data_IF_147200071600
#
_entry.id   IF_147200071600
#
_cell.length_a   1.000
_cell.length_b   1.000
_cell.length_c   1.000
_cell.angle_alpha   90.00
_cell.angle_beta   90.00
_cell.angle_gamma   90.00
#
_symmetry.space_group_name_H-M   'P 1'
#
loop_
_entity.id
_entity.type
_entity.pdbx_description
1 polymer ?
#
# COMPACT_ATOMS: atom_id res chain seq x y z
N UNK A 1 -23.11 6.53 0.38
CA UNK A 1 -21.98 5.68 0.62
C UNK A 1 -21.63 4.83 1.94
N UNK A 2 -21.36 6.22 2.92
CA UNK A 2 -21.43 5.60 4.25
C UNK A 2 -23.08 4.92 4.76
N UNK A 3 -23.86 6.41 4.88
CA UNK A 3 -24.94 6.04 4.96
C UNK A 3 -25.73 4.52 4.46
N UNK A 4 -25.04 3.84 3.64
CA UNK A 4 -25.28 2.60 3.08
C UNK A 4 -24.67 1.47 4.10
N UNK A 5 -23.88 1.52 4.90
CA UNK A 5 -23.90 1.20 6.11
C UNK A 5 -21.77 0.65 5.23
N UNK A 6 -21.32 0.87 4.60
CA UNK A 6 -19.68 0.90 4.39
C UNK A 6 -18.91 1.00 5.47
N UNK A 7 -18.32 -0.22 5.39
CA UNK A 7 -17.23 -0.30 6.65
C UNK A 7 -15.38 0.14 6.20
N UNK A 8 -15.28 -0.24 4.95
CA UNK A 8 -14.44 0.31 4.43
C UNK A 8 -14.30 0.82 3.03
N UNK A 9 -13.69 1.55 2.84
CA UNK A 9 -13.03 2.53 1.43
C UNK A 9 -12.41 2.15 0.32
N UNK A 10 -12.07 1.78 -0.99
CA UNK A 10 -10.94 1.18 -1.76
C UNK A 10 -10.97 2.69 -2.94
N UNK A 11 -9.41 2.25 -3.19
CA UNK A 11 -9.15 3.00 -4.67
C UNK A 11 -7.62 2.34 -4.63
N UNK A 12 -7.12 2.78 -5.86
CA UNK A 12 -6.01 2.21 -6.79
C UNK A 12 -4.88 2.53 -5.91
N UNK A 13 -3.41 2.26 -5.94
CA UNK A 13 -2.17 3.67 -5.49
C UNK A 13 -2.31 4.52 -7.09
N UNK A 14 -2.09 5.42 -6.71
CA UNK A 14 -1.43 6.60 -7.95
C UNK A 14 -1.59 7.44 -7.19
N UNK A 15 -1.44 8.80 -8.59
CA UNK A 15 -1.17 9.92 -8.51
C UNK A 15 -3.11 10.04 -8.95
N UNK A 16 -3.09 11.22 -8.79
CA UNK A 16 -4.86 11.46 -8.87
C UNK A 16 -5.16 12.42 -9.84
N UNK A 17 -5.87 12.00 -10.95
CA UNK A 17 -6.12 13.15 -12.57
C UNK A 17 -6.72 14.33 -11.37
N UNK A 18 -5.85 15.46 -12.05
CA UNK A 18 -6.30 16.93 -11.97
C UNK A 18 -7.51 17.47 -12.31
N UNK A 19 -8.39 16.98 -13.13
CA UNK A 19 -9.70 17.62 -13.60
C UNK A 19 -9.02 18.18 -15.19
N UNK A 20 -7.93 18.38 -15.77
CA UNK A 20 -6.85 18.45 -17.02
C UNK A 20 -6.37 17.21 -17.54
N UNK A 21 -5.23 17.59 -17.81
CA UNK A 21 -4.13 16.85 -18.16
C UNK A 21 -3.21 16.18 -17.77
N UNK A 22 -3.36 16.61 -16.23
CA UNK A 22 -2.13 16.30 -15.55
C UNK A 22 -2.81 15.49 -14.25
N UNK A 23 -2.07 15.26 -13.17
CA UNK A 23 -2.03 14.42 -11.92
C UNK A 23 -1.02 15.09 -10.73
N UNK A 24 -2.02 15.62 -9.57
CA UNK A 24 -1.57 15.54 -8.30
C UNK A 24 -1.31 14.83 -7.39
N UNK A 25 -0.95 14.73 -6.23
CA UNK A 25 -0.55 13.68 -5.26
C UNK A 25 -1.73 13.40 -4.26
N UNK A 26 -2.10 12.54 -4.11
CA UNK A 26 -3.41 12.18 -3.37
C UNK A 26 -3.69 13.14 -2.04
N UNK A 27 -2.47 13.36 -1.28
CA UNK A 27 -2.25 14.21 -0.12
C UNK A 27 -2.79 15.72 -0.53
N UNK A 28 -2.55 16.09 -1.96
CA UNK A 28 -2.75 17.62 -2.12
C UNK A 28 -3.66 18.27 -1.48
N UNK A 29 -3.82 19.47 -0.43
CA UNK A 29 -4.50 20.39 0.40
C UNK A 29 -6.18 20.24 -0.74
N UNK A 30 -6.46 19.71 -1.74
CA UNK A 30 -7.48 20.13 -2.63
C UNK A 30 -8.29 19.03 -2.64
N UNK A 31 -7.84 17.61 -1.39
CA UNK A 31 -9.16 16.65 -0.94
C UNK A 31 -9.15 16.64 0.43
N UNK A 32 -8.03 17.72 1.04
CA UNK A 32 -8.70 17.13 2.81
C UNK A 32 -9.75 17.19 2.91
N UNK A 33 -10.98 17.89 2.13
CA UNK A 33 -12.35 17.86 2.80
C UNK A 33 -12.52 16.34 2.54
N UNK A 34 -12.04 15.62 1.92
CA UNK A 34 -12.62 14.28 1.52
C UNK A 34 -11.85 13.18 2.71
N UNK A 35 -10.53 13.29 2.98
CA UNK A 35 -9.73 12.92 4.00
C UNK A 35 -10.26 13.21 5.02
N UNK A 36 -10.60 14.54 5.47
CA UNK A 36 -11.47 14.77 6.69
C UNK A 36 -12.73 14.04 6.69
N UNK A 37 -12.99 13.75 6.18
CA UNK A 37 -15.00 13.27 6.26
C UNK A 37 -14.58 11.78 6.50
N UNK A 38 -13.24 11.21 5.45
CA UNK A 38 -13.25 9.57 5.82
C UNK A 38 -12.31 9.65 7.12
N UNK A 39 -11.59 9.92 7.96
CA UNK A 39 -11.23 10.17 8.88
C UNK A 39 -12.19 10.14 10.40
N UNK A 40 -13.34 11.56 9.97
CA UNK A 40 -14.06 11.23 10.94
C UNK A 40 -15.19 10.30 11.25
N UNK A 41 -15.68 9.73 10.08
CA UNK A 41 -16.27 8.64 10.05
C UNK A 41 -15.64 7.36 10.25
N UNK A 42 -14.52 7.30 10.86
CA UNK A 42 -13.65 6.10 11.53
C UNK A 42 -13.55 5.34 10.33
N UNK A 43 -13.54 5.47 8.59
CA UNK A 43 -14.02 4.17 8.09
C UNK A 43 -12.24 4.32 7.08
N UNK A 44 -11.68 2.86 7.63
CA UNK A 44 -10.33 2.47 6.80
C UNK A 44 -10.01 2.65 5.29
N UNK A 45 -9.04 3.46 4.81
CA UNK A 45 -8.96 3.46 3.09
C UNK A 45 -8.09 2.50 2.79
N UNK A 46 -8.27 1.38 1.81
CA UNK A 46 -7.91 0.74 1.05
C UNK A 46 -7.01 0.82 -0.19
N UNK A 47 -5.64 0.73 -0.25
CA UNK A 47 -4.87 0.92 -1.29
C UNK A 47 -4.84 -0.54 -2.21
N UNK A 48 -5.72 -0.87 -3.26
CA UNK A 48 -5.90 -2.27 -3.50
C UNK A 48 -4.81 -2.23 -5.04
N UNK A 49 -3.77 -2.94 -5.28
CA UNK A 49 -3.32 -2.85 -6.49
C UNK A 49 -4.07 -2.69 -7.73
N UNK A 50 -3.18 -2.50 -8.69
CA UNK A 50 -4.53 -1.94 -10.06
C UNK A 50 -3.85 -1.12 -10.49
N UNK A 51 -4.32 -0.57 -12.06
CA UNK A 51 -3.42 0.58 -12.86
C UNK A 51 -3.40 1.51 -12.08
N UNK A 52 -2.15 1.74 -11.27
CA UNK A 52 -1.45 3.17 -10.75
C UNK A 52 -1.06 4.10 -11.56
N UNK A 53 -0.99 3.91 -12.77
CA UNK A 53 -0.51 4.75 -13.86
C UNK A 53 1.19 4.39 -14.23
N UNK A 54 1.54 3.99 -13.17
CA UNK A 54 3.46 3.46 -13.63
C UNK A 54 3.39 3.30 -15.11
N UNK A 55 2.77 2.60 -15.62
CA UNK A 55 2.80 2.08 -17.22
C UNK A 55 3.11 3.42 -18.22
N UNK A 56 2.90 4.39 -17.47
CA UNK A 56 2.68 5.63 -18.40
C UNK A 56 4.55 5.99 -18.31
N UNK A 57 4.68 5.91 -17.11
CA UNK A 57 6.37 6.16 -16.85
C UNK A 57 7.22 4.83 -17.88
N UNK A 58 6.38 3.97 -17.72
CA UNK A 58 6.63 2.78 -18.79
C UNK A 58 7.41 2.99 -20.13
N UNK A 59 6.59 4.27 -20.94
CA UNK A 59 6.11 4.32 -22.08
C UNK A 59 7.69 5.22 -22.77
N UNK A 60 8.16 5.50 -21.38
CA UNK A 60 9.74 6.64 -22.33
C UNK A 60 10.73 5.43 -22.33
N UNK A 61 10.77 4.16 -21.85
CA UNK A 61 11.82 3.37 -22.22
C UNK A 61 11.34 2.31 -23.04
N UNK A 62 10.51 2.50 -24.02
CA UNK A 62 10.22 2.04 -25.32
C UNK A 62 11.09 1.53 -26.25
N UNK A 63 11.18 0.24 -26.66
CA UNK A 63 12.14 0.11 -27.48
C UNK A 63 11.74 -0.68 -28.72
N UNK A 64 12.09 -1.16 -29.66
CA UNK A 64 11.45 -1.43 -31.14
C UNK A 64 10.95 -3.00 -30.77
N UNK A 65 11.86 -3.81 -30.11
CA UNK A 65 10.88 -5.03 -29.53
C UNK A 65 9.76 -4.86 -29.33
N UNK A 66 8.35 -5.58 -29.87
CA UNK A 66 7.03 -5.55 -29.54
C UNK A 66 7.02 -6.19 -28.26
N UNK A 67 7.35 -7.45 -27.44
CA UNK A 67 7.64 -8.35 -26.64
C UNK A 67 8.39 -7.49 -25.75
N UNK A 68 9.77 -6.75 -25.62
CA UNK A 68 10.11 -6.02 -24.58
C UNK A 68 9.24 -5.04 -23.76
N UNK A 69 7.52 -4.82 -24.54
CA UNK A 69 6.98 -4.32 -23.76
C UNK A 69 7.31 -2.94 -22.93
N UNK A 70 6.74 -2.03 -23.77
CA UNK A 70 6.77 -0.45 -23.20
C UNK A 70 5.30 -0.11 -22.92
N UNK A 71 4.18 -0.81 -23.45
CA UNK A 71 2.75 -0.72 -23.24
C UNK A 71 2.27 -1.33 -21.56
N UNK A 72 1.96 -0.87 -20.54
CA UNK A 72 1.03 -1.56 -19.54
C UNK A 72 -0.23 -2.36 -19.65
N UNK A 73 -0.20 -3.16 -20.75
CA UNK A 73 -1.51 -3.87 -20.76
C UNK A 73 -1.22 -4.92 -19.56
N UNK A 74 -2.14 -5.37 -18.95
CA UNK A 74 -2.17 -6.23 -18.38
C UNK A 74 -3.37 -7.13 -19.21
N UNK A 75 -2.51 -8.22 -19.53
CA UNK A 75 -2.76 -9.45 -20.21
C UNK A 75 -1.75 -10.24 -19.19
N UNK A 76 -2.96 -11.05 -18.44
CA UNK A 76 -2.18 -12.56 -17.99
C UNK A 76 -1.27 -13.17 -18.11
N UNK A 77 0.04 -13.12 -17.76
CA UNK A 77 1.05 -14.29 -17.87
C UNK A 77 1.27 -13.68 -19.29
N UNK A 78 1.09 -12.55 -19.93
CA UNK A 78 2.15 -11.74 -20.87
C UNK A 78 2.61 -10.61 -20.15
N UNK A 79 3.72 -10.37 -19.39
CA UNK A 79 3.89 -9.07 -18.37
C UNK A 79 5.09 -8.93 -19.71
N UNK A 80 5.40 -7.95 -19.62
CA UNK A 80 6.78 -7.03 -20.21
C UNK A 80 7.64 -7.51 -18.99
N UNK A 81 8.69 -8.11 -19.32
CA UNK A 81 9.59 -7.94 -18.47
C UNK A 81 10.17 -6.90 -17.78
N UNK A 82 10.47 -6.39 -18.16
CA UNK A 82 10.79 -4.21 -18.03
C UNK A 82 10.06 -4.00 -16.77
N UNK A 83 8.44 -3.52 -17.13
CA UNK A 83 7.79 -3.07 -15.72
C UNK A 83 8.00 -4.04 -14.65
N UNK A 84 7.88 -5.10 -14.71
CA UNK A 84 7.97 -5.90 -13.30
C UNK A 84 9.17 -6.09 -12.83
N UNK A 85 10.29 -6.03 -13.42
CA UNK A 85 11.30 -5.65 -13.02
C UNK A 85 11.68 -4.12 -12.46
N UNK A 86 11.01 -3.23 -13.07
CA UNK A 86 11.29 -1.92 -12.56
C UNK A 86 10.32 -1.09 -11.37
N UNK A 87 8.93 -1.70 -11.57
CA UNK A 87 8.11 -0.66 -11.22
C UNK A 87 7.06 -2.00 -10.62
N UNK A 88 6.58 -3.15 -10.13
CA UNK A 88 6.23 -3.69 -9.55
C UNK A 88 5.57 -3.46 -8.28
N UNK A 89 6.28 -2.83 -7.72
CA UNK A 89 6.01 -2.18 -6.15
C UNK A 89 6.12 -0.49 -5.73
N UNK A 90 6.45 -0.21 -7.39
CA UNK A 90 6.73 1.52 -6.86
C UNK A 90 4.99 2.01 -7.38
N UNK A 91 4.09 1.82 -7.56
CA UNK A 91 2.89 2.58 -7.73
C UNK A 91 2.32 2.81 -6.11
N UNK A 92 2.68 1.74 -5.26
CA UNK A 92 2.16 1.66 -3.79
C UNK A 92 3.39 2.43 -2.66
N UNK A 93 4.67 1.86 -3.36
CA UNK A 93 5.88 2.60 -2.49
C UNK A 93 5.62 4.26 -3.25
N UNK A 94 5.31 4.91 -4.20
CA UNK A 94 5.33 6.35 -4.31
C UNK A 94 3.92 7.03 -3.66
N UNK A 95 2.82 5.99 -4.17
CA UNK A 95 1.93 6.49 -3.55
C UNK A 95 1.75 7.14 -1.87
N UNK A 96 2.46 6.52 -0.57
CA UNK A 96 2.74 6.14 0.48
C UNK A 96 3.22 7.16 0.86
N UNK A 97 4.25 6.95 0.37
CA UNK A 97 5.49 8.31 0.24
C UNK A 97 5.07 9.65 -0.26
N UNK A 98 4.34 9.75 -1.00
CA UNK A 98 3.35 10.41 -1.17
C UNK A 98 2.68 11.59 0.21
N UNK A 99 1.89 10.43 0.21
CA UNK A 99 1.18 10.95 1.67
C UNK A 99 1.35 11.45 3.21
N UNK A 100 3.19 10.30 3.41
CA UNK A 100 3.65 10.66 4.36
C UNK A 100 4.49 12.02 3.90
N UNK A 101 5.32 12.55 3.07
CA UNK A 101 5.66 13.72 2.77
C UNK A 101 4.65 14.73 2.28
N UNK A 102 3.81 14.53 2.45
CA UNK A 102 2.88 16.15 1.82
C UNK A 102 2.29 16.19 3.06
N UNK A 103 2.22 15.46 4.18
CA UNK A 103 1.60 15.88 5.28
C UNK A 103 0.43 15.27 5.84
N UNK A 104 -0.62 14.46 4.99
CA UNK A 104 -1.56 13.35 4.70
C UNK A 104 -1.86 13.03 6.08
N UNK A 105 -1.00 12.17 6.53
CA UNK A 105 -1.26 11.28 7.70
C UNK A 105 -0.61 12.13 8.97
N UNK A 106 -0.11 13.54 9.12
CA UNK A 106 0.13 14.78 10.00
C UNK A 106 -1.40 15.03 9.92
N UNK A 107 -2.12 15.06 9.16
CA UNK A 107 -3.36 16.33 8.89
C UNK A 107 -3.96 15.29 9.72
N UNK A 108 -4.65 14.21 9.10
CA UNK A 108 -5.54 13.14 9.83
C UNK A 108 -4.97 11.79 10.26
N UNK A 109 -4.14 12.08 11.95
CA UNK A 109 -3.94 11.40 12.74
C UNK A 109 -4.69 9.96 13.23
N UNK A 110 -6.22 10.18 12.30
CA UNK A 110 -7.01 9.18 12.92
C UNK A 110 -7.23 8.05 11.36
N UNK A 111 -6.52 8.40 10.31
CA UNK A 111 -6.58 7.41 9.25
C UNK A 111 -5.67 6.43 8.71
N UNK A 112 -6.69 5.49 8.95
CA UNK A 112 -5.88 4.00 8.82
C UNK A 112 -6.34 3.53 7.30
N UNK A 113 -5.00 3.32 6.50
CA UNK A 113 -4.85 2.98 5.46
C UNK A 113 -4.30 1.40 5.62
N UNK A 114 -4.37 0.65 4.46
CA UNK A 114 -3.75 -0.72 3.89
C UNK A 114 -3.58 -0.63 2.88
N UNK A 115 -2.43 -1.15 2.48
CA UNK A 115 -2.08 -1.93 1.31
C UNK A 115 -2.37 -3.10 1.34
N UNK A 116 -3.27 -3.55 0.10
CA UNK A 116 -3.93 -4.39 -0.05
C UNK A 116 -3.49 -5.35 -1.70
N UNK A 117 -2.66 -6.31 -2.01
CA UNK A 117 -2.06 -7.14 -2.80
C UNK A 117 -1.44 -6.37 -3.55
N UNK A 118 0.15 -5.56 -3.00
CA UNK A 118 1.03 -5.16 -3.45
C UNK A 118 2.53 -5.77 -3.21
N UNK A 119 2.11 -6.73 -2.73
CA UNK A 119 3.40 -7.17 -1.99
C UNK A 119 3.16 -6.41 -0.73
N UNK A 120 5.17 -6.60 -0.37
CA UNK A 120 5.33 -5.71 1.20
C UNK A 120 6.56 -5.56 1.45
N UNK A 121 7.63 -6.12 0.14
CA UNK A 121 9.35 -6.14 0.10
C UNK A 121 9.60 -4.31 0.01
N UNK A 122 9.06 -3.89 -0.55
CA UNK A 122 9.13 -2.25 -0.96
C UNK A 122 8.89 -1.89 0.35
N UNK A 123 8.38 -1.99 1.68
CA UNK A 123 8.47 -0.96 2.84
C UNK A 123 9.66 -1.06 3.47
N UNK A 124 10.80 -2.28 4.06
CA UNK A 124 11.77 -1.93 4.51
C UNK A 124 12.54 -0.68 3.71
N UNK A 125 12.47 -0.47 2.26
CA UNK A 125 12.84 0.49 1.58
C UNK A 125 12.36 1.69 1.81
N UNK A 126 11.24 1.48 1.74
CA UNK A 126 10.30 3.18 1.52
C UNK A 126 10.87 3.43 3.50
N UNK A 127 10.25 2.94 4.06
CA UNK A 127 11.14 3.12 5.64
C UNK A 127 12.45 4.07 6.04
N UNK A 128 13.69 3.04 5.02
CA UNK A 128 14.99 3.25 4.93
C UNK A 128 15.00 4.83 4.22
N UNK A 129 14.59 5.20 3.23
CA UNK A 129 14.32 6.39 2.59
C UNK A 129 13.48 7.49 3.68
N UNK A 130 12.58 7.18 4.12
CA UNK A 130 11.83 8.17 5.08
C UNK A 130 12.62 8.69 6.32
N UNK A 131 13.59 7.76 6.63
CA UNK A 131 14.31 8.22 7.73
C UNK A 131 15.45 8.50 7.28
N UNK A 132 16.21 8.46 6.36
CA UNK A 132 17.19 9.19 5.14
C UNK A 132 16.64 10.79 5.15
N UNK A 133 15.77 10.71 4.41
CA UNK A 133 15.15 12.18 4.13
C UNK A 133 14.75 12.76 5.49
N UNK A 134 14.14 11.98 6.88
CA UNK A 134 14.13 13.02 8.01
C UNK A 134 15.60 13.75 8.37
N UNK A 135 16.21 12.96 8.37
CA UNK A 135 18.17 12.97 8.70
C UNK A 135 18.58 14.41 8.24
N UNK A 136 17.97 14.07 6.69
CA UNK A 136 18.86 15.53 5.79
C UNK A 136 17.93 16.63 5.85
N UNK A 137 16.68 16.35 5.87
CA UNK A 137 15.72 17.81 5.88
C UNK A 137 14.34 17.93 7.39
N UNK A 138 14.89 17.80 8.05
CA UNK A 138 14.11 17.40 9.34
C UNK A 138 13.11 18.54 9.87
N UNK A 139 13.15 19.80 9.05
CA UNK A 139 12.58 20.87 9.03
C UNK A 139 11.27 20.86 7.65
N UNK A 140 11.23 19.65 7.10
CA UNK A 140 10.04 19.39 5.82
C UNK A 140 9.34 18.43 6.41
N UNK A 141 9.10 17.76 8.02
CA UNK A 141 8.35 16.85 8.48
C UNK A 141 7.87 17.61 10.11
N UNK A 142 6.95 17.22 10.09
CA UNK A 142 6.16 18.02 11.55
C UNK A 142 6.66 17.11 12.20
N UNK A 143 6.19 15.50 12.44
CA UNK A 143 6.81 14.31 13.05
C UNK A 143 7.67 13.46 12.47
N UNK A 144 8.40 12.69 13.06
CA UNK A 144 8.94 11.41 12.38
C UNK A 144 8.42 10.90 11.19
N UNK A 145 9.02 10.65 10.09
CA UNK A 145 7.94 10.33 9.03
C UNK A 145 7.60 8.29 9.39
N UNK A 146 8.55 7.73 9.78
CA UNK A 146 8.76 6.52 9.85
C UNK A 146 7.40 6.16 10.93
N UNK A 147 7.15 6.97 12.00
CA UNK A 147 6.39 6.64 12.77
C UNK A 147 4.72 7.40 12.50
N UNK A 148 4.62 8.37 11.57
CA UNK A 148 3.70 8.60 10.90
C UNK A 148 3.17 7.23 10.16
N UNK A 149 3.84 6.89 9.11
CA UNK A 149 4.06 5.62 8.62
C UNK A 149 3.28 4.05 9.65
N UNK A 150 3.92 4.14 10.34
CA UNK A 150 3.98 2.71 11.35
C UNK A 150 2.21 2.62 12.39
N UNK A 151 1.84 4.14 12.42
CA UNK A 151 1.07 4.67 13.21
C UNK A 151 -0.23 4.21 12.61
N UNK A 152 0.03 4.24 11.16
CA UNK A 152 -1.67 4.71 10.43
C UNK A 152 -1.56 3.16 9.16
N UNK A 153 -0.42 3.01 8.69
CA UNK A 153 -0.83 2.23 7.88
C UNK A 153 -0.45 0.40 8.24
N UNK A 154 -1.25 -0.31 7.58
CA UNK A 154 -1.27 -1.81 7.47
C UNK A 154 -0.86 -2.45 6.40
N UNK A 155 -0.59 -3.85 6.09
CA UNK A 155 -0.16 -4.36 4.65
C UNK A 155 -0.55 -5.68 4.94
N UNK A 156 -1.14 -6.03 3.66
CA UNK A 156 -1.43 -7.58 3.83
C UNK A 156 0.13 -7.87 2.45
N UNK A 157 0.98 -8.15 2.85
CA UNK A 157 1.95 -9.12 2.10
C UNK A 157 2.36 -10.04 0.76
N UNK A 158 2.28 -10.46 0.63
CA UNK A 158 2.45 -11.83 -0.66
C UNK A 158 2.96 -12.80 0.04
N UNK A 159 2.50 -13.99 -0.10
CA UNK A 159 2.77 -14.97 0.62
C UNK A 159 4.34 -15.77 0.51
N UNK A 160 4.86 -15.03 -0.64
CA UNK A 160 6.78 -15.16 -0.97
C UNK A 160 7.15 -14.56 -0.23
N UNK A 161 6.67 -13.15 0.59
CA UNK A 161 7.56 -12.22 1.22
C UNK A 161 7.87 -12.75 2.59
N UNK A 162 9.62 -11.64 2.40
CA UNK A 162 9.91 -12.18 4.69
C UNK A 162 9.26 -11.53 5.17
N UNK A 163 8.53 -12.57 5.69
CA UNK A 163 7.27 -11.91 6.83
C UNK A 163 8.12 -11.50 8.62
N UNK A 164 9.32 -12.36 8.70
CA UNK A 164 10.11 -11.61 9.72
C UNK A 164 10.89 -10.45 9.36
N UNK A 165 10.83 -10.30 8.90
CA UNK A 165 11.60 -8.64 8.23
C UNK A 165 10.56 -7.66 8.02
N UNK A 166 9.47 -8.20 7.13
CA UNK A 166 8.19 -6.80 7.60
C UNK A 166 8.12 -6.95 8.93
N UNK A 167 7.98 -7.81 10.05
CA UNK A 167 7.13 -7.71 11.59
C UNK A 167 8.66 -6.90 12.10
N UNK A 168 9.71 -6.76 11.47
CA UNK A 168 10.83 -6.06 12.32
C UNK A 168 10.67 -4.55 11.64
N UNK A 169 10.20 -4.19 10.76
CA UNK A 169 10.07 -2.91 9.68
C UNK A 169 8.81 -2.07 10.10
N UNK A 170 7.70 -2.72 10.50
CA UNK A 170 6.43 -2.24 11.17
C UNK A 170 5.50 -2.76 12.23
N UNK A 171 6.30 -3.75 12.90
CA UNK A 171 5.27 -4.63 14.03
C UNK A 171 4.52 -5.45 13.39
N UNK A 172 4.36 -6.61 14.21
CA UNK A 172 3.51 -7.07 14.38
C UNK A 172 1.68 -7.25 13.70
N UNK A 173 1.54 -6.10 14.83
CA UNK A 173 0.00 -5.17 14.73
C UNK A 173 -0.47 -4.50 13.22
N UNK A 174 0.65 -4.80 12.38
CA UNK A 174 0.26 -3.61 10.72
C UNK A 174 0.42 -4.75 10.03
N UNK A 175 0.61 -5.82 10.51
CA UNK A 175 0.34 -7.39 9.31
C UNK A 175 -0.84 -8.02 9.28
N UNK A 176 -1.32 -8.06 7.88
CA UNK A 176 -3.12 -8.48 7.93
C UNK A 176 -3.03 -10.13 6.95
N UNK A 177 -3.39 -10.80 7.19
CA UNK A 177 -3.20 -12.25 5.91
C UNK A 177 -4.36 -11.48 4.99
N UNK A 178 -3.98 -11.76 3.88
CA UNK A 178 -4.98 -11.66 2.53
C UNK A 178 -4.86 -12.91 1.59
N UNK A 179 -5.81 -13.43 1.30
CA UNK A 179 -5.09 -14.60 -0.10
C UNK A 179 -5.25 -14.33 -1.45
N UNK A 180 -5.76 -13.83 -1.53
CA UNK A 180 -6.36 -12.75 -2.86
C UNK A 180 -7.35 -13.91 -3.77
N UNK A 181 -8.10 -14.55 -3.12
CA UNK A 181 -9.21 -15.66 -3.74
C UNK A 181 -10.32 -15.16 -3.89
N UNK A 182 -10.63 -15.22 -5.37
CA UNK A 182 -10.27 -16.59 -6.33
C UNK A 182 -9.34 -16.25 -7.40
N UNK A 183 -8.92 -15.12 -7.23
CA UNK A 183 -7.71 -14.88 -8.75
C UNK A 183 -6.42 -16.17 -8.63
N UNK A 184 -5.77 -15.94 -9.62
CA UNK A 184 -5.12 -17.15 -10.41
C UNK A 184 -3.53 -17.04 -9.30
N UNK A 185 -3.26 -16.26 -9.19
CA UNK A 185 -2.25 -15.59 -8.78
C UNK A 185 -2.12 -15.67 -6.72
N UNK A 186 -3.40 -15.61 -6.21
CA UNK A 186 -3.50 -16.51 -5.38
C UNK A 186 -4.18 -17.78 -4.60
N UNK A 187 -4.27 -17.42 -3.26
CA UNK A 187 -4.30 -18.73 -2.40
C UNK A 187 -5.49 -19.91 -2.87
N UNK A 188 -5.51 -21.00 -3.46
CA UNK A 188 -6.50 -22.00 -3.77
C UNK A 188 -7.65 -22.44 -2.58
N UNK A 189 -6.80 -22.41 -1.18
CA UNK A 189 -7.18 -22.70 0.05
C UNK A 189 -6.78 -21.32 0.82
N UNK A 190 -7.67 -20.01 1.41
CA UNK A 190 -7.25 -19.43 1.85
C UNK A 190 -6.56 -19.32 3.54
N UNK A 191 -6.53 -20.60 4.27
CA UNK A 191 -6.16 -20.77 4.86
C UNK A 191 -4.76 -20.96 5.30
N UNK A 192 -3.87 -21.71 4.22
CA UNK A 192 -2.74 -22.35 3.72
C UNK A 192 -1.84 -21.33 4.12
N UNK A 193 -2.65 -19.88 4.07
CA UNK A 193 -1.64 -19.01 4.27
C UNK A 193 -0.69 -19.42 5.72
N UNK A 194 -1.04 -19.39 6.77
CA UNK A 194 -0.43 -20.07 7.98
C UNK A 194 0.78 -21.30 7.34
N UNK A 195 0.81 -21.80 6.81
CA UNK A 195 2.10 -22.28 6.40
C UNK A 195 3.35 -21.30 5.92
N UNK A 196 2.82 -20.20 5.61
CA UNK A 196 3.71 -19.45 5.03
C UNK A 196 4.66 -18.36 6.07
N UNK A 197 4.07 -18.38 7.41
CA UNK A 197 4.36 -17.30 8.53
C UNK A 197 4.90 -18.67 9.57
N UNK A 198 6.15 -19.82 9.07
CA UNK A 198 6.49 -20.77 10.44
C UNK A 198 7.27 -20.00 11.40
N UNK A 199 7.76 -18.80 11.08
CA UNK A 199 8.59 -18.38 12.44
C UNK A 199 7.39 -17.61 13.25
N UNK A 200 6.34 -17.18 12.65
CA UNK A 200 5.27 -16.85 14.09
C UNK A 200 4.85 -17.53 15.06
N UNK A 201 4.92 -17.40 16.27
CA UNK A 201 3.83 -17.49 17.73
C UNK A 201 3.32 -17.68 17.38
N UNK A 202 2.04 -18.53 18.39
CA UNK A 202 0.54 -18.50 18.48
C UNK A 202 -0.21 -17.03 18.24
N UNK A 203 0.38 -16.41 19.22
CA UNK A 203 -0.18 -15.11 19.35
C UNK A 203 0.12 -14.23 17.74
N UNK A 204 0.98 -14.49 17.39
CA UNK A 204 1.71 -13.23 15.98
C UNK A 204 0.51 -13.86 15.07
N UNK A 205 0.30 -15.13 14.64
CA UNK A 205 -0.12 -16.00 13.85
C UNK A 205 -1.24 -15.59 14.14
N UNK A 206 -2.12 -15.71 14.90
CA UNK A 206 -3.78 -15.03 15.42
C UNK A 206 -3.86 -13.54 15.08
N UNK A 207 -3.17 -12.78 15.58
CA UNK A 207 -2.49 -11.33 15.33
C UNK A 207 -2.93 -10.98 13.29
N UNK A 208 -1.96 -11.66 12.62
CA UNK A 208 -1.62 -11.36 11.22
C UNK A 208 -3.22 -12.43 10.73
N UNK A 209 -3.62 -13.42 10.95
CA UNK A 209 -4.79 -14.15 10.71
C UNK A 209 -6.33 -13.71 11.37
N UNK A 210 -5.90 -12.96 12.03
CA UNK A 210 -7.54 -12.32 12.32
C UNK A 210 -7.76 -10.95 13.30
N UNK A 211 -6.64 -10.98 14.61
CA UNK A 211 -7.03 -9.67 15.01
C UNK A 211 -6.78 -8.44 14.84
N UNK A 212 -5.59 -8.20 13.83
CA UNK A 212 -5.41 -7.33 13.35
C UNK A 212 -6.09 -6.58 12.11
N UNK A 213 -7.07 -7.17 11.61
CA UNK A 213 -7.81 -6.57 10.55
C UNK A 213 -9.26 -6.55 11.22
N UNK A 214 -9.54 -6.47 12.45
CA UNK A 214 -10.44 -6.18 13.38
C UNK A 214 -9.75 -4.70 13.74
N UNK A 215 -8.51 -4.71 14.30
CA UNK A 215 -8.01 -2.98 14.88
C UNK A 215 -8.72 -2.70 13.81
N UNK A 216 -7.80 -2.77 12.58
CA UNK A 216 -8.13 -1.76 11.35
C UNK A 216 -9.38 -1.48 10.58
N UNK A 217 -10.52 -2.03 10.79
CA UNK A 217 -12.02 -2.60 10.88
C UNK A 217 -12.48 -1.32 12.27
N UNK A 218 -11.94 -1.44 13.35
CA UNK A 218 -12.18 -0.68 14.45
C UNK A 218 -13.54 -1.73 14.95
N UNK A 219 -13.28 -2.90 14.73
CA UNK A 219 -14.07 -4.07 15.77
C UNK A 219 -13.41 -4.99 16.70
N UNK A 220 -12.21 -4.35 17.02
CA UNK A 220 -12.23 -5.12 18.33
C UNK A 220 -12.51 -4.74 19.15
#
# INVERSE_FOLDING_TARGET
VLDAGARLLVTVPGPVPDGGDGYVSPAHPKFDRVWGLIAEAGVPMVLHAGLSGVAHYGSFWRTTDPGAGSSGGFEGFKHASFPLVAFADRGISDTLASMVCHGLLTRFPALRIASIENGAMWVPDLLRNLAAAYGKMPFAFEEHPVEQFRRQVWISPYYEDDMARLRDAVGIDRLMFGSDFPHTEGLADPCAFVKDIPEFDAAETEAVMRTNVLEFLGLA
#
